data_IF_624242763785
#
_entry.id   IF_624242763785
#
_cell.length_a   1.000
_cell.length_b   1.000
_cell.length_c   1.000
_cell.angle_alpha   90.00
_cell.angle_beta   90.00
_cell.angle_gamma   90.00
#
_symmetry.space_group_name_H-M   'P 1'
#
loop_
_entity.id
_entity.type
_entity.pdbx_description
1 polymer ?
#
# COMPACT_ATOMS: atom_id res chain seq x y z
N UNK A 1 -4.75 -5.43 -0.46
CA UNK A 1 -3.85 -4.18 -1.21
C UNK A 1 -4.20 -4.17 -2.72
N UNK A 2 -3.13 -4.85 -3.54
CA UNK A 2 -3.13 -4.98 -4.93
C UNK A 2 -4.23 -5.09 -5.89
N UNK A 3 -5.36 -5.68 -5.20
CA UNK A 3 -6.45 -5.70 -6.02
C UNK A 3 -7.89 -4.88 -5.96
N UNK A 4 -7.30 -3.87 -4.70
CA UNK A 4 -8.40 -2.51 -4.48
C UNK A 4 -7.51 -1.43 -4.65
N UNK A 5 -6.41 -1.51 -5.80
CA UNK A 5 -5.67 -0.43 -6.11
C UNK A 5 -5.75 -0.60 -7.67
N UNK A 6 -5.50 -1.63 -8.06
CA UNK A 6 -5.43 -1.68 -9.95
C UNK A 6 -6.66 -3.12 -10.13
N UNK A 7 -7.40 -3.56 -9.20
CA UNK A 7 -8.61 -3.90 -9.46
C UNK A 7 -10.05 -2.95 -9.79
N UNK A 8 -10.88 -3.68 -10.29
CA UNK A 8 -12.08 -3.32 -10.84
C UNK A 8 -12.90 -2.42 -9.16
N UNK A 9 -12.38 -3.46 -8.05
CA UNK A 9 -13.14 -2.69 -7.24
C UNK A 9 -12.49 -2.08 -5.88
N UNK A 10 -12.46 -0.79 -6.24
CA UNK A 10 -11.51 0.37 -5.09
C UNK A 10 -12.24 0.38 -3.72
N UNK A 11 -11.36 1.02 -3.25
CA UNK A 11 -12.04 1.78 -1.75
C UNK A 11 -11.78 2.38 -1.61
N UNK A 12 -12.93 3.39 -0.98
CA UNK A 12 -13.30 5.26 -0.27
C UNK A 12 -12.34 5.53 0.25
N UNK A 13 -11.32 4.89 0.99
CA UNK A 13 -9.91 5.09 1.42
C UNK A 13 -9.14 6.21 0.28
N UNK A 14 -9.39 5.65 -0.56
CA UNK A 14 -8.68 6.31 -1.75
C UNK A 14 -9.78 7.01 -2.96
N UNK A 15 -10.92 6.45 -3.28
CA UNK A 15 -11.64 7.36 -3.70
C UNK A 15 -12.42 8.61 -2.88
N UNK A 16 -12.17 8.73 -1.65
CA UNK A 16 -12.66 10.11 -1.11
C UNK A 16 -11.46 11.37 -1.39
N UNK A 17 -10.41 10.92 -1.35
CA UNK A 17 -9.21 12.07 -1.99
C UNK A 17 -9.65 12.42 -3.25
N UNK A 18 -10.18 13.97 -3.49
CA UNK A 18 -10.30 14.72 -4.78
C UNK A 18 -8.95 14.97 -5.83
N UNK A 19 -8.00 15.12 -5.22
CA UNK A 19 -6.89 15.49 -5.82
C UNK A 19 -6.07 14.46 -6.34
N UNK A 20 -6.13 14.15 -7.76
CA UNK A 20 -6.39 13.31 -8.32
C UNK A 20 -4.75 12.52 -8.51
N UNK A 21 -3.65 13.57 -7.98
CA UNK A 21 -2.34 13.54 -7.87
C UNK A 21 -1.88 13.00 -6.70
N UNK A 22 -2.60 13.17 -5.27
CA UNK A 22 -2.45 13.15 -4.43
C UNK A 22 -2.61 11.42 -3.94
N UNK A 23 -4.07 10.85 -4.37
CA UNK A 23 -4.23 9.66 -5.06
C UNK A 23 -3.46 9.00 -5.23
N UNK A 24 -3.19 9.38 -6.86
CA UNK A 24 -2.21 8.46 -7.09
C UNK A 24 -0.89 7.89 -6.65
N UNK A 25 -0.77 9.02 -5.88
CA UNK A 25 1.57 9.10 -5.25
C UNK A 25 0.40 7.90 -4.01
N UNK A 26 -0.46 8.25 -3.43
CA UNK A 26 -1.24 7.20 -2.14
C UNK A 26 -0.97 5.87 -2.85
N UNK A 27 -1.82 5.80 -3.81
CA UNK A 27 -2.11 4.04 -4.19
C UNK A 27 -0.76 4.00 -5.05
N UNK A 28 0.09 4.15 -5.39
CA UNK A 28 1.46 3.80 -5.65
C UNK A 28 2.32 3.84 -4.90
N UNK A 29 2.56 4.56 -3.58
CA UNK A 29 3.13 3.73 -2.81
C UNK A 29 2.49 2.52 -2.00
N UNK A 30 1.22 2.51 -1.85
CA UNK A 30 0.62 1.12 -1.02
C UNK A 30 0.64 0.05 -2.11
N UNK A 31 0.70 -0.11 -3.30
CA UNK A 31 0.76 -0.87 -4.30
C UNK A 31 2.28 -1.38 -4.17
N UNK A 32 3.14 -0.33 -4.10
CA UNK A 32 4.70 -0.70 -3.96
C UNK A 32 5.04 -1.42 -2.83
N UNK A 33 4.30 -0.98 -1.59
CA UNK A 33 4.33 -1.85 -0.15
C UNK A 33 3.91 -3.28 -0.42
N UNK A 34 3.16 -3.19 -0.89
CA UNK A 34 2.19 -4.56 -1.18
C UNK A 34 2.56 -5.30 -2.04
N UNK A 35 3.36 -4.91 -3.00
CA UNK A 35 4.18 -6.16 -3.64
C UNK A 35 5.28 -6.57 -3.01
N UNK A 36 6.01 -5.31 -2.13
CA UNK A 36 7.51 -6.27 -1.72
C UNK A 36 6.81 -7.00 -0.49
N UNK A 37 5.24 -6.46 0.09
CA UNK A 37 5.02 -7.81 1.43
C UNK A 37 4.68 -9.09 0.46
N UNK A 38 4.57 -9.33 -0.67
CA UNK A 38 4.22 -10.41 -0.84
C UNK A 38 4.87 -11.03 -1.83
N UNK A 39 6.55 -10.10 -2.21
CA UNK A 39 7.48 -10.98 -2.67
C UNK A 39 8.50 -11.92 -1.22
N UNK A 40 8.20 -10.49 -0.09
CA UNK A 40 9.10 -10.93 1.46
C UNK A 40 8.39 -11.38 2.01
N UNK A 41 6.94 -11.84 2.10
CA UNK A 41 6.26 -12.29 3.18
C UNK A 41 6.88 -13.55 3.96
N UNK A 42 7.85 -14.17 3.65
CA UNK A 42 8.40 -15.29 4.01
C UNK A 42 9.91 -14.90 4.82
N UNK A 43 9.89 -13.72 4.90
CA UNK A 43 11.58 -13.06 6.04
C UNK A 43 10.35 -12.78 6.90
N UNK A 44 9.36 -12.45 7.02
CA UNK A 44 8.91 -11.58 8.13
C UNK A 44 8.71 -12.65 9.54
N UNK A 45 9.29 -12.21 10.66
CA UNK A 45 9.10 -13.08 11.53
C UNK A 45 8.08 -12.89 12.60
N UNK A 46 8.33 -11.48 12.54
CA UNK A 46 6.92 -10.79 13.69
C UNK A 46 6.23 -10.01 12.67
N UNK A 47 5.21 -8.99 13.11
CA UNK A 47 4.26 -8.13 12.69
C UNK A 47 4.99 -7.09 12.61
N UNK A 48 6.20 -6.61 13.90
CA UNK A 48 6.50 -5.71 13.93
C UNK A 48 7.54 -5.36 12.76
N UNK A 49 7.86 -6.55 12.11
CA UNK A 49 9.16 -6.38 10.66
C UNK A 49 8.02 -6.15 9.43
N UNK A 50 6.92 -6.41 9.33
CA UNK A 50 6.33 -5.96 8.32
C UNK A 50 5.85 -4.32 8.71
N UNK A 51 5.54 -3.70 9.98
CA UNK A 51 4.87 -2.45 10.57
C UNK A 51 6.11 -1.52 10.22
N UNK A 52 7.12 -1.96 10.26
CA UNK A 52 8.63 -1.15 10.05
C UNK A 52 8.84 -0.06 8.67
N UNK A 53 8.47 -0.77 7.62
CA UNK A 53 8.38 -0.43 6.18
C UNK A 53 7.23 0.23 5.85
N UNK A 54 5.96 0.11 6.32
CA UNK A 54 5.37 1.06 6.52
C UNK A 54 4.86 2.69 6.99
N UNK A 55 5.92 2.55 8.14
CA UNK A 55 6.26 3.72 8.91
C UNK A 55 6.96 3.84 7.82
N UNK A 56 8.49 4.05 7.06
CA UNK A 56 9.33 4.24 6.48
C UNK A 56 8.22 4.98 5.08
N UNK A 57 7.40 4.51 4.49
CA UNK A 57 6.94 4.98 3.03
C UNK A 57 5.64 5.66 3.61
N UNK A 58 5.59 6.27 4.92
CA UNK A 58 4.62 7.88 5.40
C UNK A 58 5.61 9.12 5.61
N UNK A 59 7.06 8.84 5.36
CA UNK A 59 8.16 10.06 5.28
C UNK A 59 7.99 10.60 4.52
#
# INVERSE_FOLDING_TARGET
MIRRIGGVDHVEDFESTREGSIRADSEAKALELANSLLKEKQQFLAIGEVISPIMQVQS
#
